data_IF_984758908024
#
_entry.id   IF_984758908024
#
_cell.length_a   1.000
_cell.length_b   1.000
_cell.length_c   1.000
_cell.angle_alpha   90.00
_cell.angle_beta   90.00
_cell.angle_gamma   90.00
#
_symmetry.space_group_name_H-M   'P 1'
#
loop_
_entity.id
_entity.type
_entity.pdbx_description
1 polymer ?
#
# COMPACT_ATOMS: atom_id res chain seq x y z
N UNK A 1 -45.38 27.17 -4.94
CA UNK A 1 -43.76 26.72 -5.24
C UNK A 1 -43.00 27.71 -4.41
N UNK A 2 -42.49 29.01 -5.39
CA UNK A 2 -41.85 29.89 -5.28
C UNK A 2 -42.00 30.69 -3.66
N UNK A 3 -43.50 30.75 -3.15
CA UNK A 3 -43.41 30.97 -1.43
C UNK A 3 -42.14 30.16 -0.57
N UNK A 4 -42.11 28.67 -0.66
CA UNK A 4 -41.02 27.65 -0.20
C UNK A 4 -39.67 28.13 -0.32
N UNK A 5 -38.99 28.74 -1.90
CA UNK A 5 -38.35 29.54 -2.17
C UNK A 5 -37.68 30.50 -0.99
N UNK A 6 -38.39 31.42 -1.07
CA UNK A 6 -38.29 32.85 -0.66
C UNK A 6 -38.19 32.69 1.23
N UNK A 7 -39.13 31.46 1.49
CA UNK A 7 -39.02 31.12 3.30
C UNK A 7 -37.65 30.30 3.39
N UNK A 8 -37.07 29.48 2.91
CA UNK A 8 -35.88 28.84 2.63
C UNK A 8 -34.98 30.37 2.61
N UNK A 9 -34.98 31.06 1.82
CA UNK A 9 -33.63 31.80 1.22
C UNK A 9 -33.92 32.62 2.61
N UNK A 10 -34.87 33.39 3.15
CA UNK A 10 -35.14 33.55 4.49
C UNK A 10 -34.24 33.33 5.48
N UNK A 11 -34.44 31.96 6.16
CA UNK A 11 -34.18 31.23 6.77
C UNK A 11 -32.69 30.81 6.72
N UNK A 12 -32.02 30.99 5.90
CA UNK A 12 -30.85 30.64 5.08
C UNK A 12 -29.97 32.43 5.50
N UNK A 13 -30.88 33.45 5.32
CA UNK A 13 -30.10 34.51 5.64
C UNK A 13 -30.13 34.86 6.73
N UNK A 14 -31.38 34.69 7.66
CA UNK A 14 -31.16 34.75 8.90
C UNK A 14 -29.81 33.74 9.85
N UNK A 15 -29.64 32.10 8.99
CA UNK A 15 -29.01 31.75 9.75
C UNK A 15 -27.51 32.18 9.52
N UNK A 16 -27.63 32.55 8.64
CA UNK A 16 -26.20 33.68 7.89
C UNK A 16 -25.73 34.49 9.04
N UNK A 17 -26.62 35.30 9.24
CA UNK A 17 -26.67 36.48 10.18
C UNK A 17 -26.22 36.05 12.10
N UNK A 18 -26.65 35.31 12.56
CA UNK A 18 -26.14 34.30 13.37
C UNK A 18 -24.73 33.76 13.78
N UNK A 19 -24.64 33.24 12.23
CA UNK A 19 -23.01 32.88 12.52
C UNK A 19 -21.81 34.10 12.28
N UNK A 20 -22.71 34.91 11.72
CA UNK A 20 -21.54 36.64 11.80
C UNK A 20 -22.05 36.86 12.75
N UNK A 21 -22.57 36.87 13.79
CA UNK A 21 -22.63 37.52 14.97
C UNK A 21 -22.05 37.03 15.83
N UNK A 22 -21.97 35.51 15.96
CA UNK A 22 -20.65 35.17 16.84
C UNK A 22 -19.48 34.59 16.77
N UNK A 23 -18.49 35.57 15.84
CA UNK A 23 -17.56 35.35 14.68
C UNK A 23 -16.32 34.23 15.61
N UNK A 24 -16.00 34.49 16.97
CA UNK A 24 -15.15 33.32 17.34
C UNK A 24 -15.42 31.79 17.38
N UNK A 25 -16.65 32.17 18.15
CA UNK A 25 -17.30 30.55 18.50
C UNK A 25 -17.28 29.55 17.14
N UNK A 26 -17.82 30.39 16.12
CA UNK A 26 -18.45 30.06 14.52
C UNK A 26 -17.02 29.76 14.01
N UNK A 27 -15.79 29.99 14.19
CA UNK A 27 -14.82 30.22 13.87
C UNK A 27 -13.81 29.46 14.20
N UNK A 28 -13.68 29.11 15.63
CA UNK A 28 -12.69 27.80 16.24
C UNK A 28 -13.32 26.76 15.93
N UNK A 29 -15.14 26.16 15.82
CA UNK A 29 -15.58 25.36 15.84
C UNK A 29 -15.29 24.98 14.13
N UNK A 30 -15.40 25.33 13.01
CA UNK A 30 -15.61 25.28 11.75
C UNK A 30 -13.51 24.94 11.64
N UNK A 31 -12.61 25.72 12.19
CA UNK A 31 -11.20 25.72 12.72
C UNK A 31 -10.95 24.00 12.80
N UNK A 32 -11.49 23.62 14.24
CA UNK A 32 -11.24 22.19 14.59
C UNK A 32 -11.59 21.29 13.24
N UNK A 33 -13.16 21.17 13.02
CA UNK A 33 -13.47 20.30 12.36
C UNK A 33 -12.94 20.26 11.22
N UNK A 34 -12.26 21.42 10.39
CA UNK A 34 -11.11 21.27 8.98
C UNK A 34 -10.05 20.74 9.27
N UNK A 35 -9.19 21.24 10.33
CA UNK A 35 -8.15 20.75 10.63
C UNK A 35 -8.13 18.86 11.36
N UNK A 36 -9.36 18.70 11.91
CA UNK A 36 -9.52 17.62 12.47
C UNK A 36 -9.76 16.21 10.76
N UNK A 37 -10.13 16.81 10.01
CA UNK A 37 -10.85 15.82 8.80
C UNK A 37 -9.57 16.29 7.98
N UNK A 38 -8.56 17.15 7.99
CA UNK A 38 -7.39 17.31 6.92
C UNK A 38 -6.01 16.87 7.78
N UNK A 39 -6.25 16.14 9.17
CA UNK A 39 -5.22 15.58 9.50
C UNK A 39 -5.24 14.31 9.24
N UNK A 40 -6.52 13.08 9.58
CA UNK A 40 -6.77 12.10 8.76
C UNK A 40 -6.53 12.11 7.38
N UNK A 41 -6.93 12.59 6.52
CA UNK A 41 -6.73 12.23 4.93
C UNK A 41 -5.29 12.81 5.01
N UNK A 42 -4.60 13.45 5.49
CA UNK A 42 -3.22 13.94 5.37
C UNK A 42 -2.12 12.24 5.75
N UNK A 43 -2.60 11.87 6.69
CA UNK A 43 -2.07 10.90 7.15
C UNK A 43 -2.08 9.52 6.15
N UNK A 44 -3.52 9.39 6.07
CA UNK A 44 -3.58 8.52 4.89
C UNK A 44 -2.72 8.44 3.37
N UNK A 45 -3.17 9.51 3.45
CA UNK A 45 -2.42 9.90 1.46
C UNK A 45 -1.10 9.57 2.15
N UNK A 46 -0.32 10.25 2.93
CA UNK A 46 1.05 10.08 2.96
C UNK A 46 1.68 8.96 3.61
N UNK A 47 0.89 7.57 3.92
CA UNK A 47 1.26 6.38 4.28
C UNK A 47 1.15 5.77 2.87
N UNK A 48 -0.22 5.92 2.29
CA UNK A 48 -0.16 5.47 0.73
C UNK A 48 0.51 5.76 -0.35
N UNK A 49 1.36 6.95 -0.52
CA UNK A 49 1.80 7.80 -0.99
C UNK A 49 3.52 6.52 -0.72
N UNK A 50 3.76 6.60 0.84
CA UNK A 50 4.91 5.90 1.20
C UNK A 50 4.83 4.46 0.76
N UNK A 51 3.80 3.63 1.06
CA UNK A 51 3.82 2.21 0.53
C UNK A 51 3.99 2.38 -1.11
N UNK A 52 3.35 2.87 -1.98
CA UNK A 52 3.72 3.01 -3.61
C UNK A 52 4.86 3.09 -3.89
N UNK A 53 5.23 4.30 -2.70
CA UNK A 53 6.66 3.97 -3.18
C UNK A 53 7.74 2.81 -2.66
N UNK A 54 7.57 2.30 -1.63
CA UNK A 54 8.43 1.29 -1.27
C UNK A 54 7.71 0.32 -1.95
N UNK A 55 6.74 -0.09 -2.48
CA UNK A 55 6.36 -1.02 -3.66
C UNK A 55 7.22 -0.50 -5.15
N UNK A 56 7.23 0.31 -5.19
CA UNK A 56 7.45 0.76 -6.86
C UNK A 56 9.19 0.42 -6.60
N UNK A 57 9.60 0.83 -5.45
CA UNK A 57 11.42 0.98 -5.07
C UNK A 57 11.68 -0.91 -5.30
N UNK A 58 10.46 -1.62 -4.59
CA UNK A 58 10.72 -3.33 -4.51
C UNK A 58 10.34 -3.73 -5.80
N UNK A 59 9.55 -3.29 -6.65
CA UNK A 59 9.13 -3.76 -7.48
C UNK A 59 10.72 -3.37 -9.08
N UNK A 60 11.08 -2.58 -8.96
CA UNK A 60 12.41 -1.81 -9.06
C UNK A 60 13.74 -2.64 -9.00
N UNK A 61 13.43 -3.36 -8.15
CA UNK A 61 14.48 -4.32 -7.78
C UNK A 61 14.37 -5.48 -8.50
N UNK A 62 13.37 -5.79 -8.86
CA UNK A 62 12.90 -6.81 -9.98
C UNK A 62 11.54 -7.45 -9.82
N UNK A 63 11.08 -6.93 -10.91
CA UNK A 63 9.59 -7.56 -11.04
C UNK A 63 9.78 -8.47 -11.94
N UNK A 64 10.77 -9.10 -12.85
CA UNK A 64 10.88 -9.88 -13.62
C UNK A 64 12.02 -10.69 -13.31
N UNK A 65 12.46 -11.30 -11.77
CA UNK A 65 13.15 -12.27 -10.82
C UNK A 65 12.68 -13.62 -10.80
N UNK A 66 12.82 -14.73 -11.14
CA UNK A 66 12.20 -15.90 -10.46
C UNK A 66 13.10 -16.62 -9.44
N UNK A 67 12.40 -16.31 -8.68
CA UNK A 67 13.68 -16.87 -7.19
C UNK A 67 13.10 -18.56 -7.25
N UNK A 68 13.99 -19.28 -7.39
CA UNK A 68 13.84 -20.71 -7.10
C UNK A 68 14.83 -20.95 -6.19
N UNK A 69 14.00 -21.02 -5.28
CA UNK A 69 14.11 -21.82 -4.17
C UNK A 69 13.77 -23.55 -3.31
N UNK A 70 14.42 -23.60 -2.00
CA UNK A 70 13.13 -24.60 -1.42
C UNK A 70 12.16 -23.78 -0.40
N UNK A 71 12.00 -22.92 -0.11
CA UNK A 71 11.31 -21.79 0.81
C UNK A 71 10.77 -21.30 0.06
N UNK A 72 9.51 -21.09 -0.03
CA UNK A 72 8.33 -19.87 -0.19
C UNK A 72 8.27 -18.61 0.47
N UNK A 73 8.67 -17.39 -0.11
CA UNK A 73 8.98 -16.37 0.34
C UNK A 73 7.61 -15.70 1.13
N UNK A 74 6.28 -16.20 0.74
CA UNK A 74 5.23 -15.16 1.02
C UNK A 74 4.33 -15.91 1.66
N UNK A 75 5.24 -16.55 2.90
CA UNK A 75 4.11 -16.79 4.02
C UNK A 75 2.65 -16.19 4.61
N UNK A 76 1.92 -17.76 4.88
CA UNK A 76 0.43 -17.75 4.99
C UNK A 76 0.14 -18.68 5.77
N UNK A 77 -1.19 -18.22 6.55
CA UNK A 77 -1.94 -19.26 7.25
C UNK A 77 -1.86 -20.49 6.63
N UNK A 78 -1.18 -21.58 7.63
CA UNK A 78 -1.83 -23.26 6.91
C UNK A 78 -0.29 -23.51 6.12
N UNK A 79 0.78 -22.63 6.25
CA UNK A 79 1.71 -23.16 5.76
C UNK A 79 2.63 -24.89 5.92
N UNK A 80 2.37 -25.36 5.01
CA UNK A 80 2.82 -26.85 5.29
C UNK A 80 4.53 -27.03 5.27
N UNK A 81 4.94 -26.58 6.13
CA UNK A 81 6.45 -26.62 6.43
C UNK A 81 7.00 -27.80 5.92
N UNK A 82 6.66 -28.93 6.77
CA UNK A 82 7.33 -30.50 6.80
C UNK A 82 6.99 -30.54 5.59
N UNK A 83 6.41 -30.42 4.40
CA UNK A 83 6.25 -30.52 2.86
C UNK A 83 7.61 -30.32 2.18
N UNK A 84 8.26 -29.12 2.30
CA UNK A 84 9.29 -28.01 1.89
C UNK A 84 10.55 -28.77 2.78
N UNK A 85 10.39 -29.31 4.00
CA UNK A 85 11.81 -29.79 4.53
C UNK A 85 12.07 -31.11 3.60
N UNK A 86 11.20 -31.81 2.75
CA UNK A 86 11.31 -33.22 2.60
C UNK A 86 11.69 -33.05 1.06
N UNK A 87 11.39 -31.76 0.26
CA UNK A 87 11.73 -31.57 -1.08
C UNK A 87 13.38 -30.84 -0.95
N UNK A 88 14.21 -31.94 -2.09
CA UNK A 88 15.47 -31.71 -2.42
C UNK A 88 16.29 -30.82 -2.57
N UNK A 89 16.91 -30.37 -1.96
CA UNK A 89 17.91 -28.79 -2.07
C UNK A 89 17.75 -28.37 -3.85
N UNK A 90 18.11 -27.59 -4.29
CA UNK A 90 18.54 -27.66 -5.33
C UNK A 90 19.86 -27.24 -5.91
N UNK A 91 20.09 -28.35 -7.03
CA UNK A 91 21.38 -28.64 -7.17
C UNK A 91 21.87 -27.33 -8.37
N UNK A 92 23.62 -27.53 -8.23
CA UNK A 92 24.33 -26.67 -9.23
C UNK A 92 23.87 -27.23 -10.63
N UNK A 93 23.81 -28.36 -10.95
CA UNK A 93 23.70 -28.88 -11.77
C UNK A 93 22.34 -28.88 -13.05
N UNK A 94 20.95 -28.80 -12.01
CA UNK A 94 20.03 -28.56 -12.95
C UNK A 94 19.36 -27.22 -13.08
N UNK A 95 20.79 -26.32 -12.59
CA UNK A 95 20.51 -24.43 -13.48
C UNK A 95 20.98 -24.84 -14.67
N UNK A 96 22.13 -25.85 -15.49
CA UNK A 96 22.04 -26.01 -16.24
C UNK A 96 21.25 -26.92 -17.73
N UNK A 97 20.57 -27.92 -16.76
CA UNK A 97 18.91 -27.93 -17.70
C UNK A 97 18.36 -27.13 -17.60
N UNK A 98 17.89 -26.20 -16.79
CA UNK A 98 16.78 -25.10 -16.60
C UNK A 98 17.39 -24.04 -17.26
N UNK A 99 18.76 -23.79 -17.86
CA UNK A 99 19.24 -22.63 -19.17
C UNK A 99 18.79 -23.47 -20.20
N UNK A 100 19.42 -24.73 -20.42
CA UNK A 100 18.70 -25.74 -21.43
C UNK A 100 17.64 -25.25 -22.17
N UNK A 101 16.59 -25.36 -21.17
CA UNK A 101 15.30 -25.37 -21.67
C UNK A 101 14.41 -24.04 -21.20
N UNK A 102 14.86 -23.06 -20.58
CA UNK A 102 14.33 -21.65 -20.50
C UNK A 102 14.46 -20.75 -21.43
N UNK A 103 13.37 -20.34 -22.28
CA UNK A 103 13.70 -19.49 -23.37
C UNK A 103 13.78 -17.74 -22.95
N UNK A 104 12.88 -17.27 -21.56
CA UNK A 104 12.93 -16.09 -21.28
C UNK A 104 14.23 -16.30 -20.48
N UNK A 105 14.62 -17.04 -20.00
CA UNK A 105 16.15 -16.39 -19.05
C UNK A 105 17.30 -15.85 -19.64
N UNK A 106 17.56 -14.65 -19.32
CA UNK A 106 18.86 -13.91 -20.10
C UNK A 106 19.67 -13.85 -18.99
N UNK A 107 20.02 -14.06 -18.03
CA UNK A 107 20.75 -14.54 -16.65
C UNK A 107 20.28 -15.23 -15.70
N UNK A 108 21.13 -16.15 -15.14
CA UNK A 108 20.42 -17.37 -13.98
C UNK A 108 22.08 -16.75 -12.99
N UNK A 109 22.05 -17.06 -12.19
CA UNK A 109 22.62 -17.36 -11.04
C UNK A 109 22.51 -18.43 -10.08
N UNK A 110 23.59 -18.55 -9.59
CA UNK A 110 23.27 -19.98 -8.52
C UNK A 110 23.95 -19.56 -6.84
N UNK A 111 22.87 -18.99 -5.93
CA UNK A 111 23.52 -18.67 -4.72
C UNK A 111 23.93 -20.01 -3.90
N UNK A 112 25.52 -20.46 -4.01
CA UNK A 112 26.11 -20.92 -3.18
C UNK A 112 26.18 -20.22 -1.99
N UNK A 113 24.77 -20.76 -1.01
CA UNK A 113 25.50 -20.36 0.53
C UNK A 113 26.45 -21.35 1.25
N UNK A 114 27.68 -20.66 1.46
CA UNK A 114 28.80 -21.26 1.96
C UNK A 114 28.66 -21.40 3.38
N UNK A 115 28.04 -22.11 4.24
CA UNK A 115 27.85 -22.27 5.60
C UNK A 115 29.09 -22.07 6.44
N UNK A 116 29.52 -20.52 6.61
CA UNK A 116 31.16 -20.94 7.16
C UNK A 116 30.79 -20.29 8.71
N UNK A 117 30.90 -21.27 9.75
CA UNK A 117 31.27 -21.15 11.06
C UNK A 117 31.98 -20.16 11.40
#
# INVERSE_FOLDING_TARGET
MLKLLTILWNSFKMAFQELKANKLRTGLSLLGITFGIFCIISVLATVDSLKRKVQGDLKSIGSNSLYLDKWQYGGGEGYPWWKYIKRPVPKYDEMKFIKAKSYLTGNMAFLCRANGN
#
